data_IF_180890856107
#
_entry.id   IF_180890856107
#
_cell.length_a   1.000
_cell.length_b   1.000
_cell.length_c   1.000
_cell.angle_alpha   90.00
_cell.angle_beta   90.00
_cell.angle_gamma   90.00
#
_symmetry.space_group_name_H-M   'P 1'
#
loop_
_entity.id
_entity.type
_entity.pdbx_description
1 polymer ?
#
# COMPACT_ATOMS: atom_id res chain seq x y z
N UNK A 1 -15.05 -20.93 -1.72
CA UNK A 1 -14.79 -20.12 -2.48
C UNK A 1 -15.08 -18.85 -2.36
N UNK A 2 -14.31 -17.71 -2.23
CA UNK A 2 -14.21 -16.18 -1.86
C UNK A 2 -14.41 -15.59 -3.68
N UNK A 3 -15.45 -14.80 -3.64
CA UNK A 3 -15.28 -13.57 -4.37
C UNK A 3 -15.08 -12.17 -3.93
N UNK A 4 -14.29 -11.95 -4.83
CA UNK A 4 -14.03 -10.06 -4.79
C UNK A 4 -14.15 -9.64 -6.02
N UNK A 5 -15.15 -8.34 -6.12
CA UNK A 5 -15.16 -7.70 -7.29
C UNK A 5 -13.80 -6.90 -7.17
N UNK A 6 -13.82 -6.04 -8.65
CA UNK A 6 -12.42 -5.29 -8.50
C UNK A 6 -12.78 -3.86 -7.04
N UNK A 7 -13.91 -3.61 -7.51
CA UNK A 7 -14.14 -2.82 -5.82
C UNK A 7 -14.13 -2.64 -4.83
N UNK A 8 -14.24 -4.28 -4.15
CA UNK A 8 -13.68 -5.03 -3.03
C UNK A 8 -11.79 -5.20 -3.34
N UNK A 9 -11.07 -5.06 -4.23
CA UNK A 9 -9.95 -4.89 -4.23
C UNK A 9 -9.06 -3.69 -4.02
N UNK A 10 -10.19 -2.96 -4.76
CA UNK A 10 -9.21 -1.09 -4.45
C UNK A 10 -9.51 -0.93 -2.93
N UNK A 11 -10.83 -1.41 -2.35
CA UNK A 11 -11.67 -0.84 -0.97
C UNK A 11 -10.47 -1.53 0.00
N UNK A 12 -10.14 -2.64 -0.13
CA UNK A 12 -9.07 -3.30 0.30
C UNK A 12 -7.77 -2.80 0.82
N UNK A 13 -7.30 -2.56 -0.76
CA UNK A 13 -6.07 -1.83 -0.93
C UNK A 13 -5.87 -0.24 -0.33
N UNK A 14 -7.19 0.78 0.40
CA UNK A 14 -7.12 1.90 0.53
C UNK A 14 -7.10 1.28 1.99
N UNK A 15 -8.13 0.64 2.96
CA UNK A 15 -7.77 0.16 3.97
C UNK A 15 -6.69 -0.22 4.37
N UNK A 16 -5.55 -0.76 3.59
CA UNK A 16 -4.21 -1.35 4.21
C UNK A 16 -3.54 0.35 4.31
N UNK A 17 -3.46 0.95 3.01
CA UNK A 17 -2.69 2.07 3.18
C UNK A 17 -3.43 2.63 4.25
N UNK A 18 -4.52 3.20 4.75
CA UNK A 18 -5.18 3.94 5.70
C UNK A 18 -4.69 3.10 7.03
N UNK A 19 -4.40 1.93 6.96
CA UNK A 19 -4.01 1.08 8.32
C UNK A 19 -2.13 1.22 8.15
N UNK A 20 -1.18 1.43 7.30
CA UNK A 20 -0.13 1.90 7.14
C UNK A 20 -0.04 2.97 7.57
N UNK A 21 -0.44 3.97 7.44
CA UNK A 21 -0.56 5.42 7.89
C UNK A 21 -0.76 5.65 9.28
N UNK A 22 -1.99 4.92 9.57
CA UNK A 22 -1.79 5.25 10.80
C UNK A 22 -0.56 4.41 11.95
N UNK A 23 -0.53 3.36 11.56
CA UNK A 23 0.89 2.81 12.07
C UNK A 23 1.94 3.83 12.30
N UNK A 24 2.41 4.52 11.09
CA UNK A 24 3.25 5.33 10.83
C UNK A 24 3.01 6.48 11.96
N UNK A 25 2.10 7.10 12.17
CA UNK A 25 1.50 7.77 12.85
C UNK A 25 1.59 7.89 14.44
N UNK A 26 1.51 6.30 14.82
CA UNK A 26 1.21 5.80 16.27
C UNK A 26 2.89 5.82 16.88
N UNK A 27 3.45 5.22 15.67
CA UNK A 27 5.24 5.34 16.19
C UNK A 27 5.39 6.63 16.32
N UNK A 28 5.08 7.51 15.64
CA UNK A 28 5.40 8.84 15.36
C UNK A 28 5.13 9.90 16.72
N UNK A 29 4.39 9.16 17.12
CA UNK A 29 4.05 9.86 18.80
C UNK A 29 5.11 9.19 19.88
N UNK A 30 5.80 8.09 19.93
CA UNK A 30 6.53 7.25 20.49
C UNK A 30 7.72 7.55 20.47
N UNK A 31 8.01 7.94 19.04
CA UNK A 31 9.66 8.53 18.70
C UNK A 31 9.75 9.51 19.38
N UNK A 32 11.01 10.06 19.95
CA UNK A 32 12.13 11.34 20.48
C UNK A 32 13.36 11.11 19.13
N UNK A 33 13.52 10.55 18.08
CA UNK A 33 14.88 10.60 17.98
C UNK A 33 13.89 11.33 16.08
N UNK A 34 14.13 12.89 15.99
CA UNK A 34 13.83 13.34 14.90
C UNK A 34 13.99 12.81 13.20
N UNK A 35 15.14 12.69 13.01
CA UNK A 35 15.27 11.45 12.21
C UNK A 35 14.22 10.78 11.70
N UNK A 36 14.02 9.64 12.93
CA UNK A 36 12.61 8.37 12.70
C UNK A 36 11.62 9.16 12.56
N UNK A 37 10.98 10.70 13.21
CA UNK A 37 9.93 11.30 13.09
C UNK A 37 9.73 11.69 11.69
N UNK A 38 10.97 12.18 10.76
CA UNK A 38 11.33 13.12 9.80
C UNK A 38 10.41 11.74 8.86
N UNK A 39 11.21 10.60 8.76
CA UNK A 39 10.89 9.40 7.96
C UNK A 39 8.88 8.89 7.86
N UNK A 40 8.91 8.65 9.82
CA UNK A 40 7.69 8.18 10.03
C UNK A 40 6.47 9.61 9.03
N UNK A 41 6.68 10.65 9.04
CA UNK A 41 6.29 11.73 8.70
C UNK A 41 6.18 11.50 7.22
N UNK A 42 7.29 11.64 6.04
CA UNK A 42 7.29 10.92 5.01
C UNK A 42 6.12 9.65 4.41
N UNK A 43 6.51 9.32 5.21
CA UNK A 43 5.75 7.20 5.25
C UNK A 43 4.42 7.86 5.27
N UNK A 44 3.78 8.31 6.28
CA UNK A 44 2.52 8.78 6.22
C UNK A 44 1.82 9.50 5.32
N UNK A 45 2.54 10.28 5.15
CA UNK A 45 2.11 11.35 3.93
C UNK A 45 1.95 10.22 2.26
N UNK A 46 2.48 9.97 2.23
CA UNK A 46 2.71 8.67 0.97
C UNK A 46 1.84 8.16 0.97
N UNK A 47 1.62 6.98 1.94
CA UNK A 47 0.16 5.93 2.18
C UNK A 47 -1.07 7.02 1.83
N UNK A 48 -1.17 8.60 2.58
CA UNK A 48 -2.24 9.07 2.32
C UNK A 48 -2.68 9.29 1.24
N UNK A 49 -1.60 9.38 0.12
CA UNK A 49 -1.32 9.88 -1.30
C UNK A 49 -2.61 8.50 -2.11
N UNK A 50 -1.45 7.14 -1.58
CA UNK A 50 -1.88 6.14 -2.16
C UNK A 50 -3.24 5.76 -1.30
N UNK A 51 -4.35 5.96 -0.24
CA UNK A 51 -5.24 6.06 0.18
C UNK A 51 -5.79 6.73 -0.81
N UNK A 52 -5.82 8.30 -1.32
CA UNK A 52 -6.61 9.26 -2.00
C UNK A 52 -6.44 8.48 -3.51
N UNK A 53 -5.49 7.80 -3.89
CA UNK A 53 -5.19 7.58 -5.12
C UNK A 53 -6.29 6.66 -5.51
N UNK A 54 -6.48 5.58 -5.14
CA UNK A 54 -7.31 4.17 -4.84
C UNK A 54 -8.42 4.86 -4.74
N UNK A 55 -9.64 5.94 -4.40
CA UNK A 55 -10.62 6.50 -3.90
C UNK A 55 -10.94 7.15 -5.67
N UNK A 56 -9.95 7.76 -5.49
CA UNK A 56 -9.83 8.86 -7.29
C UNK A 56 -10.49 7.44 -8.08
N UNK A 57 -9.72 6.72 -8.11
CA UNK A 57 -9.30 5.24 -8.97
C UNK A 57 -10.71 4.76 -9.37
N UNK A 58 -10.97 4.49 -7.93
CA UNK A 58 -12.82 4.19 -7.95
C UNK A 58 -13.85 4.53 -8.51
N UNK A 59 -13.86 6.35 -8.03
CA UNK A 59 -14.85 6.79 -8.80
C UNK A 59 -14.49 7.05 -10.22
N UNK A 60 -12.79 7.46 -10.98
CA UNK A 60 -12.71 7.64 -12.14
C UNK A 60 -13.04 5.94 -13.28
N UNK A 61 -13.22 4.94 -12.44
CA UNK A 61 -13.33 3.49 -13.25
C UNK A 61 -14.62 3.19 -13.67
N UNK A 62 -15.28 2.77 -14.75
CA UNK A 62 -16.65 2.54 -14.98
C UNK A 62 -16.89 1.74 -14.01
N UNK A 63 -18.48 1.72 -13.63
CA UNK A 63 -18.81 0.81 -13.15
C UNK A 63 -18.91 -0.74 -13.59
N UNK A 64 -19.15 -1.24 -14.26
CA UNK A 64 -18.68 -2.37 -14.99
C UNK A 64 -17.66 -3.01 -14.60
N UNK A 65 -16.85 -2.33 -14.60
CA UNK A 65 -15.30 -2.68 -14.75
C UNK A 65 -14.73 -3.01 -12.62
N UNK A 66 -15.69 -1.89 -12.10
CA UNK A 66 -15.78 -2.38 -10.75
C UNK A 66 -16.59 -3.39 -10.14
N UNK A 67 -17.67 -4.22 -11.04
CA UNK A 67 -18.57 -4.88 -10.15
C UNK A 67 -18.16 -6.24 -11.18
N UNK A 68 -17.00 -6.29 -11.77
CA UNK A 68 -16.56 -7.41 -12.10
C UNK A 68 -15.94 -8.52 -11.01
N UNK A 69 -16.38 -9.69 -11.38
CA UNK A 69 -16.51 -10.83 -9.99
C UNK A 69 -15.31 -11.10 -10.33
N UNK A 70 -14.20 -11.66 -9.38
CA UNK A 70 -12.51 -12.55 -9.67
C UNK A 70 -13.21 -13.71 -8.47
N UNK A 71 -12.36 -14.64 -8.90
CA UNK A 71 -12.47 -15.73 -8.07
C UNK A 71 -11.12 -15.38 -6.56
N UNK A 72 -11.29 -14.37 -6.01
CA UNK A 72 -9.92 -13.80 -5.66
C UNK A 72 -10.80 -13.76 -4.34
N UNK A 73 -9.45 -14.15 -2.74
CA UNK A 73 -9.17 -14.16 -1.71
C UNK A 73 -8.63 -12.95 -1.30
N UNK A 74 -8.91 -11.71 -1.15
CA UNK A 74 -7.65 -10.89 -0.47
C UNK A 74 -7.24 -11.67 0.96
N UNK A 75 -5.69 -11.92 1.11
CA UNK A 75 -5.41 -12.30 2.38
C UNK A 75 -5.79 -11.35 3.52
N UNK A 76 -6.01 -11.83 4.80
CA UNK A 76 -6.24 -10.97 6.13
C UNK A 76 -5.23 -9.49 5.81
N UNK A 77 -5.94 -8.39 6.08
CA UNK A 77 -5.05 -7.15 6.31
C UNK A 77 -4.20 -7.78 7.56
N UNK A 78 -4.33 -8.55 8.29
CA UNK A 78 -3.33 -8.57 9.74
C UNK A 78 -2.24 -9.65 8.85
N UNK A 79 -2.49 -10.25 7.87
CA UNK A 79 -1.35 -11.07 7.47
C UNK A 79 0.02 -10.15 6.66
N UNK A 80 -1.02 -9.30 5.81
CA UNK A 80 -0.22 -7.71 4.86
C UNK A 80 0.43 -7.15 5.84
N UNK A 81 -0.44 -7.09 7.03
CA UNK A 81 0.51 -5.82 7.94
C UNK A 81 1.29 -7.05 9.28
N UNK A 82 0.90 -7.78 8.90
CA UNK A 82 2.01 -8.82 10.01
C UNK A 82 3.78 -8.66 10.67
N UNK A 83 4.33 -7.96 9.24
CA UNK A 83 5.49 -7.16 9.74
C UNK A 83 5.25 -6.30 10.38
N UNK A 84 4.42 -5.68 10.31
CA UNK A 84 4.46 -4.60 11.36
C UNK A 84 4.07 -4.52 12.66
N UNK A 85 3.73 -5.92 13.29
CA UNK A 85 3.59 -6.56 14.29
C UNK A 85 4.58 -6.03 15.49
N UNK A 86 5.48 -6.05 14.80
CA UNK A 86 6.93 -5.50 15.04
C UNK A 86 7.54 -4.84 15.39
N UNK A 87 6.73 -4.03 15.33
CA UNK A 87 6.54 -2.38 15.50
C UNK A 87 7.41 -1.92 17.43
N UNK A 88 8.57 -1.28 16.98
CA UNK A 88 8.88 -0.55 18.37
C UNK A 88 9.37 0.70 17.91
N UNK A 89 9.17 1.47 19.64
CA UNK A 89 9.42 3.21 19.40
C UNK A 89 11.14 2.96 19.24
N UNK A 90 12.09 1.86 19.29
CA UNK A 90 13.34 2.41 19.18
C UNK A 90 13.71 1.86 17.92
N UNK A 91 12.98 1.52 16.47
CA UNK A 91 12.87 1.17 14.87
C UNK A 91 13.87 2.16 14.55
N UNK A 92 14.83 1.87 13.92
CA UNK A 92 15.56 2.44 12.96
C UNK A 92 14.95 3.47 11.45
N UNK A 93 15.41 4.34 10.64
CA UNK A 93 15.05 4.61 9.78
C UNK A 93 15.20 3.17 8.42
N UNK A 94 16.34 2.03 8.87
CA UNK A 94 16.25 0.76 7.66
C UNK A 94 14.99 0.27 8.11
N UNK A 95 14.76 -0.34 9.34
CA UNK A 95 13.71 -0.86 9.41
C UNK A 95 12.50 -0.56 9.17
N UNK A 96 12.09 0.74 9.45
CA UNK A 96 10.75 1.64 8.71
C UNK A 96 10.79 1.18 7.12
N UNK A 97 11.48 1.41 6.33
CA UNK A 97 11.49 1.26 5.16
C UNK A 97 11.61 -0.31 4.56
N UNK A 98 11.95 -1.21 5.49
CA UNK A 98 11.59 -2.58 5.32
C UNK A 98 10.15 -2.85 5.26
N UNK A 99 9.84 -2.45 6.54
CA UNK A 99 8.54 -2.48 6.46
C UNK A 99 7.82 -1.70 5.35
N UNK A 100 7.89 -1.01 4.95
CA UNK A 100 7.03 0.20 4.02
C UNK A 100 7.07 -0.23 2.62
N UNK A 101 8.75 -1.08 2.19
CA UNK A 101 8.35 -2.23 0.78
C UNK A 101 8.25 -3.45 0.98
N UNK A 102 7.78 -3.73 2.44
CA UNK A 102 7.11 -5.63 2.35
C UNK A 102 5.45 -5.12 2.13
N UNK A 103 4.95 -3.62 2.42
CA UNK A 103 3.64 -3.52 2.02
C UNK A 103 3.46 -3.40 0.82
N UNK A 104 4.47 -2.61 -0.03
CA UNK A 104 4.09 -2.40 -1.54
C UNK A 104 4.52 -3.12 -2.12
N UNK A 105 5.51 -4.99 -1.60
CA UNK A 105 5.79 -5.87 -2.62
C UNK A 105 4.45 -6.61 -2.22
N UNK A 106 3.62 -6.38 -1.15
CA UNK A 106 2.46 -7.08 -1.04
C UNK A 106 1.10 -7.18 -1.93
N UNK A 107 0.97 -5.40 -2.18
CA UNK A 107 0.24 -5.00 -2.91
C UNK A 107 0.49 -5.38 -4.41
N UNK A 108 1.82 -4.69 -5.00
CA UNK A 108 2.32 -5.24 -6.32
C UNK A 108 2.02 -6.83 -6.53
N UNK A 109 1.97 -8.03 -5.40
CA UNK A 109 1.71 -9.15 -6.01
C UNK A 109 0.56 -9.11 -6.19
N UNK A 110 -0.55 -8.82 -4.76
CA UNK A 110 -2.08 -8.90 -5.40
C UNK A 110 -2.14 -8.15 -6.22
N UNK A 111 -1.82 -7.14 -6.91
CA UNK A 111 -2.73 -6.57 -7.83
C UNK A 111 -1.86 -7.45 -9.43
N UNK A 112 -0.10 -8.37 -9.86
CA UNK A 112 -0.15 -8.75 -10.55
C UNK A 112 -1.10 -10.26 -10.86
N UNK A 113 -1.18 -10.47 -9.38
CA UNK A 113 -2.38 -11.76 -9.94
C UNK A 113 -3.68 -11.47 -9.68
N UNK A 114 -4.34 -10.38 -9.68
CA UNK A 114 -5.48 -9.94 -10.49
C UNK A 114 -5.33 -9.29 -11.81
N UNK A 115 -4.62 -9.24 -12.48
CA UNK A 115 -3.86 -9.18 -13.59
C UNK A 115 -4.09 -10.07 -14.20
N UNK A 116 -3.49 -11.40 -14.00
CA UNK A 116 -3.91 -12.80 -14.72
C UNK A 116 -5.23 -13.36 -14.31
N UNK A 117 -5.73 -12.98 -13.30
CA UNK A 117 -7.27 -13.64 -13.18
C UNK A 117 -8.56 -12.64 -13.69
N UNK A 118 -7.94 -11.41 -13.79
CA UNK A 118 -8.53 -10.64 -14.64
C UNK A 118 -9.60 -10.98 -16.17
N UNK A 119 -10.89 -11.26 -16.34
CA UNK A 119 -11.33 -11.74 -17.21
C UNK A 119 -11.47 -10.87 -18.56
N UNK A 120 -11.74 -9.46 -17.75
CA UNK A 120 -11.65 -8.17 -19.23
C UNK A 120 -10.83 -7.25 -19.33
N UNK A 121 -9.91 -6.99 -20.56
CA UNK A 121 -9.36 -5.94 -20.51
C UNK A 121 -9.03 -4.41 -19.82
N UNK A 122 -10.11 -4.28 -19.53
CA UNK A 122 -10.30 -2.88 -18.78
C UNK A 122 -9.97 -3.32 -17.33
N UNK A 123 -9.85 -4.03 -17.09
CA UNK A 123 -10.05 -5.28 -15.65
C UNK A 123 -8.73 -4.98 -15.54
N UNK A 124 -7.53 -5.76 -16.18
CA UNK A 124 -6.41 -5.97 -16.64
C UNK A 124 -5.59 -4.61 -16.49
N UNK A 125 -6.20 -3.59 -17.33
CA UNK A 125 -5.11 -2.54 -17.41
C UNK A 125 -5.05 -1.81 -16.42
N UNK A 126 -6.78 -1.49 -15.78
CA UNK A 126 -6.95 -1.26 -14.03
C UNK A 126 -5.76 -1.81 -13.16
N UNK A 127 -5.63 -3.12 -13.49
CA UNK A 127 -4.46 -3.93 -12.39
C UNK A 127 -3.24 -3.60 -12.61
N UNK A 128 -2.71 -3.46 -14.10
CA UNK A 128 -1.66 -2.98 -14.39
C UNK A 128 -1.10 -1.25 -14.42
N UNK A 129 -2.02 -0.42 -14.53
CA UNK A 129 -1.81 0.75 -13.82
C UNK A 129 -1.37 0.75 -12.31
N UNK A 130 -2.01 0.31 -11.72
CA UNK A 130 -2.14 -0.18 -10.22
C UNK A 130 -0.26 -0.78 -9.86
N UNK A 131 -0.08 -1.46 -10.49
CA UNK A 131 1.42 -2.31 -10.04
C UNK A 131 2.51 -0.98 -10.52
N UNK A 132 2.29 -0.19 -12.07
CA UNK A 132 3.62 0.43 -12.06
C UNK A 132 3.53 1.71 -11.41
N UNK A 133 2.40 2.27 -10.68
CA UNK A 133 1.87 2.72 -9.15
C UNK A 133 2.71 2.93 -8.11
N UNK A 134 2.54 1.55 -7.73
CA UNK A 134 3.20 0.94 -6.34
C UNK A 134 4.58 0.58 -6.59
N UNK A 135 5.19 0.20 -7.94
CA UNK A 135 6.39 0.17 -8.08
C UNK A 135 7.09 2.20 -8.75
N UNK A 136 6.53 2.54 -8.73
CA UNK A 136 7.18 4.06 -8.70
C UNK A 136 7.14 4.58 -7.43
N UNK A 137 6.57 4.26 -6.84
CA UNK A 137 6.06 4.94 -5.36
C UNK A 137 7.08 3.94 -4.46
N UNK A 138 7.28 2.87 -4.94
CA UNK A 138 8.61 2.31 -3.86
C UNK A 138 9.72 2.53 -4.26
N UNK A 139 9.86 2.77 -5.26
CA UNK A 139 11.12 3.77 -5.54
C UNK A 139 11.54 5.02 -5.07
N UNK A 140 10.45 5.81 -5.09
CA UNK A 140 10.35 7.10 -3.98
C UNK A 140 10.38 7.08 -2.63
N UNK A 141 10.26 6.19 -2.17
CA UNK A 141 10.24 5.91 -0.88
C UNK A 141 11.61 4.93 -0.21
N UNK A 142 12.26 4.58 -1.36
CA UNK A 142 13.58 4.25 -0.72
C UNK A 142 14.48 5.27 -1.14
N UNK A 143 14.38 6.38 -2.09
CA UNK A 143 15.23 7.86 -2.25
C UNK A 143 15.02 8.66 -0.89
N UNK A 144 13.69 8.77 -0.63
CA UNK A 144 13.44 9.29 0.47
C UNK A 144 14.21 8.92 1.68
N UNK A 145 14.44 7.42 1.61
CA UNK A 145 15.11 6.86 2.93
C UNK A 145 16.35 7.61 2.63
N UNK A 146 17.17 7.38 1.65
CA UNK A 146 18.72 7.73 1.48
C UNK A 146 18.58 9.01 1.84
N UNK A 147 18.02 10.35 1.24
CA UNK A 147 17.62 11.29 1.83
C UNK A 147 18.18 11.73 2.97
N UNK A 148 17.04 11.18 3.81
CA UNK A 148 16.71 10.99 5.50
C UNK A 148 18.32 10.64 6.05
N UNK A 149 19.19 9.74 5.19
CA UNK A 149 20.14 9.26 5.95
C UNK A 149 21.42 9.85 5.56
N UNK A 150 21.37 11.17 4.89
CA UNK A 150 22.39 11.82 4.28
C UNK A 150 22.19 13.61 5.24
N UNK A 151 21.80 13.54 6.01
CA UNK A 151 21.21 14.31 6.95
C UNK A 151 21.96 13.90 8.73
#
# INVERSE_FOLDING_TARGET
MSYATVKDVLDYSRTLHEHARNLYQQLRDQTQRERVDMMLKLLAEHEDALAKTMTSTSESTAKRVLDEWHQFEPGSISEAISSCRECHPDMTVEELVEIALKIDDYLITLYRHMVSEATSEASRQLFENLVQLEETEKIRTVRAALSVNDW
#
